data_IF_143482541154
#
_entry.id   IF_143482541154
#
_cell.length_a   1.000
_cell.length_b   1.000
_cell.length_c   1.000
_cell.angle_alpha   90.00
_cell.angle_beta   90.00
_cell.angle_gamma   90.00
#
_symmetry.space_group_name_H-M   'P 1'
#
loop_
_entity.id
_entity.type
_entity.pdbx_description
1 polymer ?
#
# COMPACT_ATOMS: atom_id res chain seq x y z
N UNK A 1 23.11 5.00 -5.65
CA UNK A 1 22.83 3.96 -5.94
C UNK A 1 21.20 3.01 -6.40
N UNK A 2 20.80 2.24 -7.65
CA UNK A 2 19.80 2.52 -7.93
C UNK A 2 19.12 1.45 -6.66
N UNK A 3 17.53 1.60 -6.65
CA UNK A 3 16.81 0.88 -5.99
C UNK A 3 16.17 -0.17 -6.64
N UNK A 4 16.39 -1.24 -6.47
CA UNK A 4 15.60 -2.35 -7.19
C UNK A 4 14.31 -2.95 -6.37
N UNK A 5 13.39 -3.42 -7.24
CA UNK A 5 11.93 -3.96 -6.55
C UNK A 5 12.14 -5.54 -6.99
N UNK A 6 12.16 -5.84 -6.17
CA UNK A 6 11.69 -7.88 -6.52
C UNK A 6 10.23 -8.62 -5.48
N UNK A 7 9.60 -8.94 -6.50
CA UNK A 7 8.06 -9.33 -5.69
C UNK A 7 8.31 -10.80 -5.02
N UNK A 8 7.60 -10.68 -4.29
CA UNK A 8 7.91 -11.75 -2.97
C UNK A 8 7.74 -13.39 -3.89
N UNK A 9 6.35 -13.07 -4.76
CA UNK A 9 6.26 -14.31 -5.67
C UNK A 9 7.32 -14.77 -6.58
N UNK A 10 7.83 -13.68 -6.75
CA UNK A 10 9.09 -14.11 -7.74
C UNK A 10 10.61 -15.04 -6.62
N UNK A 11 10.77 -14.71 -5.43
CA UNK A 11 11.33 -15.37 -4.52
C UNK A 11 11.17 -16.67 -4.26
N UNK A 12 9.94 -16.52 -4.08
CA UNK A 12 9.15 -17.87 -3.63
C UNK A 12 9.05 -19.05 -4.74
N UNK A 13 8.98 -18.49 -6.23
CA UNK A 13 9.52 -19.42 -7.11
C UNK A 13 10.70 -19.92 -7.47
N UNK A 14 12.04 -19.43 -6.83
CA UNK A 14 13.14 -19.46 -7.42
C UNK A 14 13.89 -19.76 -5.66
N UNK A 15 13.06 -20.07 -4.68
CA UNK A 15 14.09 -20.14 -3.47
C UNK A 15 13.22 -21.00 -2.25
N UNK A 16 13.26 -21.97 -1.18
CA UNK A 16 12.35 -22.23 -0.51
C UNK A 16 11.56 -21.45 1.04
N UNK A 17 10.34 -21.17 1.31
CA UNK A 17 10.05 -20.65 1.94
C UNK A 17 10.71 -20.51 3.23
N UNK A 18 12.10 -21.32 3.87
CA UNK A 18 12.52 -21.13 4.96
C UNK A 18 13.64 -20.21 4.56
N UNK A 19 13.98 -20.16 3.15
CA UNK A 19 15.04 -19.09 2.94
C UNK A 19 14.44 -17.66 2.93
N UNK A 20 13.21 -17.68 2.29
CA UNK A 20 12.68 -16.67 2.35
C UNK A 20 12.16 -16.09 3.16
N UNK A 21 11.65 -16.74 4.61
CA UNK A 21 11.68 -16.42 5.00
C UNK A 21 12.49 -15.20 6.33
N UNK A 22 13.94 -16.54 6.21
CA UNK A 22 14.88 -15.40 6.63
C UNK A 22 15.35 -14.05 6.32
N UNK A 23 15.45 -13.85 5.25
CA UNK A 23 15.26 -12.90 4.50
C UNK A 23 14.23 -11.28 4.87
N UNK A 24 13.20 -12.14 5.23
CA UNK A 24 11.79 -11.08 5.82
C UNK A 24 12.02 -10.95 7.29
N UNK A 25 12.31 -12.21 7.98
CA UNK A 25 12.92 -11.64 9.47
C UNK A 25 13.91 -10.72 9.25
N UNK A 26 14.91 -10.45 8.41
CA UNK A 26 15.62 -9.32 8.72
C UNK A 26 15.35 -7.67 9.14
N UNK A 27 13.65 -8.12 8.90
CA UNK A 27 13.10 -6.61 8.73
C UNK A 27 13.02 -6.10 9.79
N UNK A 28 12.93 -4.54 10.18
CA UNK A 28 13.38 -3.82 11.48
C UNK A 28 12.28 -2.75 11.15
N UNK A 29 11.17 -2.82 11.66
CA UNK A 29 10.57 -1.39 11.85
C UNK A 29 10.61 -0.16 13.32
N UNK A 30 10.02 0.61 13.17
CA UNK A 30 10.24 1.79 14.12
C UNK A 30 9.00 2.16 14.15
N UNK A 31 8.23 2.41 15.69
CA UNK A 31 7.47 2.98 16.77
C UNK A 31 7.79 4.88 16.40
N UNK A 32 7.05 5.35 15.89
CA UNK A 32 6.47 6.63 16.08
C UNK A 32 5.28 7.14 16.54
N UNK A 33 4.64 5.95 17.18
CA UNK A 33 3.75 6.64 17.41
C UNK A 33 3.34 6.19 19.18
N UNK A 34 4.46 5.43 19.59
CA UNK A 34 4.70 4.94 21.03
C UNK A 34 3.71 3.91 21.72
N UNK A 35 2.92 3.11 21.00
CA UNK A 35 1.76 2.87 21.57
C UNK A 35 2.20 0.92 20.90
N UNK A 36 3.08 0.26 21.92
CA UNK A 36 3.58 -0.80 21.65
C UNK A 36 2.06 -1.70 21.42
N UNK A 37 1.40 -2.33 20.72
CA UNK A 37 1.50 -3.44 19.93
C UNK A 37 2.38 -4.31 18.85
N UNK A 38 3.11 -4.89 18.63
CA UNK A 38 4.14 -5.45 17.16
C UNK A 38 3.58 -4.71 16.24
N UNK A 39 4.54 -4.00 15.48
CA UNK A 39 4.53 -3.20 14.34
C UNK A 39 3.48 -3.65 13.19
N UNK A 40 2.33 -3.84 12.84
CA UNK A 40 1.51 -3.97 12.58
C UNK A 40 2.23 -4.55 10.57
N UNK A 41 3.14 -3.31 10.33
CA UNK A 41 3.79 -3.19 9.22
C UNK A 41 4.82 -4.66 9.31
N UNK A 42 5.64 -4.32 10.43
CA UNK A 42 6.62 -5.46 10.72
C UNK A 42 6.34 -7.28 10.89
N UNK A 43 5.46 -6.94 11.74
CA UNK A 43 4.55 -8.63 11.94
C UNK A 43 3.57 -9.09 10.47
N UNK A 44 3.46 -7.71 9.83
CA UNK A 44 2.72 -8.31 8.41
C UNK A 44 3.66 -8.97 7.38
N UNK A 45 5.12 -8.19 7.58
CA UNK A 45 5.81 -8.83 6.55
C UNK A 45 6.45 -10.16 7.01
N UNK A 46 6.99 -10.32 8.01
CA UNK A 46 7.23 -11.57 8.79
C UNK A 46 6.16 -12.58 8.70
N UNK A 47 5.16 -12.68 9.42
CA UNK A 47 4.03 -13.23 9.54
C UNK A 47 3.16 -14.23 8.25
N UNK A 48 2.62 -12.74 7.94
CA UNK A 48 1.31 -12.82 6.89
C UNK A 48 1.96 -12.91 5.24
N UNK A 49 3.02 -12.31 4.99
CA UNK A 49 3.29 -11.49 3.74
C UNK A 49 3.00 -13.35 2.83
N UNK A 50 3.99 -13.75 3.12
CA UNK A 50 3.72 -15.43 2.44
C UNK A 50 2.47 -15.77 2.47
N UNK A 51 1.90 -16.20 3.46
CA UNK A 51 0.46 -16.46 3.16
C UNK A 51 -0.59 -15.90 2.65
N UNK A 52 -0.45 -14.25 2.49
CA UNK A 52 -1.28 -13.61 1.59
C UNK A 52 -1.31 -12.99 -0.10
N UNK A 53 0.47 -13.85 -0.17
CA UNK A 53 0.84 -13.45 -1.10
C UNK A 53 0.62 -14.98 -1.98
N UNK A 54 0.30 -16.22 -1.32
CA UNK A 54 -0.17 -17.43 -1.82
C UNK A 54 -1.36 -17.44 -2.14
N UNK A 55 -1.68 -17.03 -1.39
CA UNK A 55 -3.73 -16.81 -1.34
C UNK A 55 -4.54 -15.69 -1.99
N UNK A 56 -3.17 -14.84 -2.80
CA UNK A 56 -3.64 -13.67 -3.61
C UNK A 56 -4.91 -12.35 -3.05
N UNK A 57 -4.64 -12.55 -1.66
CA UNK A 57 -4.95 -11.44 -1.15
C UNK A 57 -4.10 -10.14 -1.40
N UNK A 58 -2.89 -9.97 -1.66
CA UNK A 58 -2.24 -9.12 -2.13
C UNK A 58 -0.76 -9.72 -2.54
N UNK A 59 0.15 -8.91 -3.56
CA UNK A 59 1.38 -8.87 -3.97
C UNK A 59 2.45 -8.34 -3.17
N UNK A 60 3.27 -8.78 -2.68
CA UNK A 60 3.96 -7.66 -2.15
C UNK A 60 5.37 -7.76 -2.35
N UNK A 61 6.23 -6.84 -2.59
CA UNK A 61 7.09 -6.52 -3.18
C UNK A 61 8.01 -5.38 -2.26
N UNK A 62 9.53 -6.39 -2.41
CA UNK A 62 10.69 -6.50 -1.30
C UNK A 62 11.38 -5.27 -2.19
N UNK A 63 11.65 -3.84 -1.54
CA UNK A 63 13.03 -2.88 -2.11
C UNK A 63 14.21 -3.27 -1.18
N UNK A 64 15.33 -3.28 -2.60
CA UNK A 64 16.73 -3.88 -2.27
C UNK A 64 17.46 -2.43 -2.43
N UNK A 65 18.65 -2.39 -1.79
CA UNK A 65 19.61 -1.06 -2.43
C UNK A 65 21.04 -1.88 -1.72
N UNK A 66 21.98 -1.36 -2.57
CA UNK A 66 23.56 -1.74 -2.08
C UNK A 66 23.89 -0.62 -1.38
N UNK A 67 24.89 -1.91 -0.06
CA UNK A 67 25.52 -1.15 0.91
C UNK A 67 27.07 -2.26 0.87
N UNK A 68 28.41 -1.11 0.92
CA UNK A 68 29.33 -2.29 0.99
C UNK A 68 29.14 -3.55 0.08
N UNK A 69 28.70 -3.20 -1.34
CA UNK A 69 28.40 -4.50 -1.91
C UNK A 69 27.56 -5.43 -1.81
N UNK A 70 27.03 -5.35 -0.76
CA UNK A 70 25.94 -6.37 -0.07
C UNK A 70 24.50 -5.85 -0.71
N UNK A 71 23.64 -6.50 -1.27
CA UNK A 71 22.01 -6.12 -0.99
C UNK A 71 21.29 -6.18 -0.06
N UNK A 72 20.89 -5.14 0.61
CA UNK A 72 20.37 -4.71 1.63
C UNK A 72 18.94 -4.48 1.32
N UNK A 73 17.73 -4.92 2.04
CA UNK A 73 16.75 -4.78 2.21
C UNK A 73 16.34 -3.52 3.22
N UNK A 74 15.72 -2.24 2.21
CA UNK A 74 15.43 -0.86 2.36
C UNK A 74 14.35 -0.35 3.01
N UNK A 75 13.24 -1.39 2.38
CA UNK A 75 11.75 -1.41 2.48
C UNK A 75 11.08 -2.19 1.83
N UNK A 76 9.43 -2.29 1.66
CA UNK A 76 9.16 -3.21 1.34
C UNK A 76 7.57 -2.69 1.36
N UNK A 77 6.30 -2.56 0.00
CA UNK A 77 5.31 -2.37 -0.05
C UNK A 77 4.28 -3.99 -0.13
N UNK A 78 3.15 -3.68 -0.24
CA UNK A 78 2.07 -4.98 -0.10
C UNK A 78 0.40 -4.10 -1.62
N UNK A 79 0.76 -4.51 -2.03
CA UNK A 79 -0.40 -4.45 -3.45
C UNK A 79 -1.76 -5.25 -3.56
N UNK A 80 -3.10 -5.01 -2.94
CA UNK A 80 -4.11 -5.61 -3.59
C UNK A 80 -5.31 -5.04 -4.99
N UNK A 81 -6.20 -6.17 -4.66
CA UNK A 81 -7.45 -5.37 -5.76
C UNK A 81 -8.40 -5.77 -4.58
N UNK A 82 -8.93 -4.31 -4.43
CA UNK A 82 -10.03 -4.54 -3.97
C UNK A 82 -11.32 -3.30 -3.84
N UNK A 83 -12.72 -3.77 -3.69
CA UNK A 83 -13.95 -3.09 -4.24
C UNK A 83 -13.89 -1.69 -2.95
N UNK A 84 -14.19 -0.69 -3.35
CA UNK A 84 -14.74 0.04 -2.07
C UNK A 84 -16.01 1.31 -2.68
N UNK A 85 -16.75 0.71 -1.73
CA UNK A 85 -18.26 0.73 -1.63
C UNK A 85 -18.09 2.56 -0.91
N UNK A 86 -18.59 3.38 -2.01
CA UNK A 86 -19.61 4.73 -1.59
C UNK A 86 -21.20 4.47 -1.70
N UNK A 87 -21.93 5.03 -0.09
CA UNK A 87 -23.59 4.87 -0.34
C UNK A 87 -23.70 5.87 -1.13
N UNK A 88 -24.75 6.05 -1.46
CA UNK A 88 -25.58 7.47 -1.69
C UNK A 88 -25.00 8.54 -0.83
N UNK A 89 -25.50 8.90 0.54
CA UNK A 89 -24.56 9.74 1.28
C UNK A 89 -23.86 9.80 1.64
N UNK A 90 -22.55 9.35 1.40
CA UNK A 90 -21.40 9.45 1.14
C UNK A 90 -21.04 10.51 -0.50
N UNK A 91 -21.44 10.09 -0.96
CA UNK A 91 -21.59 10.73 -2.13
C UNK A 91 -21.64 11.77 -3.09
N UNK A 92 -23.17 12.16 -1.57
CA UNK A 92 -23.93 13.29 -1.79
C UNK A 92 -23.10 14.13 -1.40
N UNK A 93 -22.11 14.23 -0.58
CA UNK A 93 -20.78 15.61 -0.06
C UNK A 93 -19.95 15.22 -0.91
N UNK A 94 -19.64 15.36 -2.06
CA UNK A 94 -18.43 15.48 -3.29
C UNK A 94 -19.27 16.38 -4.29
N UNK A 95 -18.48 17.36 -4.55
CA UNK A 95 -19.00 17.70 -6.19
C UNK A 95 -19.47 17.28 -6.79
N UNK A 96 -20.72 17.82 -7.81
CA UNK A 96 -21.16 17.53 -8.92
C UNK A 96 -20.45 16.30 -9.69
N UNK A 97 -18.78 17.17 -10.07
CA UNK A 97 -18.21 16.62 -10.99
C UNK A 97 -17.43 15.76 -10.64
N UNK A 98 -17.17 15.53 -9.07
CA UNK A 98 -15.90 14.37 -8.67
C UNK A 98 -17.19 13.46 -8.49
N UNK A 99 -18.43 13.72 -8.39
CA UNK A 99 -19.98 12.48 -7.98
C UNK A 99 -19.71 12.00 -9.43
N UNK A 100 -19.84 12.70 -10.49
CA UNK A 100 -19.72 11.88 -12.20
C UNK A 100 -18.39 11.10 -12.47
N UNK A 101 -17.52 11.99 -12.04
CA UNK A 101 -16.37 11.05 -12.00
C UNK A 101 -16.05 9.56 -11.75
N UNK A 102 -16.92 9.87 -9.86
CA UNK A 102 -16.60 8.30 -9.23
C UNK A 102 -17.58 7.23 -10.32
N UNK A 103 -18.54 7.84 -10.46
CA UNK A 103 -20.09 7.03 -10.63
C UNK A 103 -19.56 6.71 -12.04
N UNK A 104 -19.30 7.53 -12.64
CA UNK A 104 -18.59 6.92 -14.17
C UNK A 104 -17.84 5.94 -14.35
N UNK A 105 -16.46 5.68 -13.41
CA UNK A 105 -15.84 4.42 -12.76
C UNK A 105 -16.30 3.28 -12.24
N UNK A 106 -17.73 3.19 -11.83
CA UNK A 106 -17.91 2.70 -10.75
C UNK A 106 -18.09 0.87 -11.20
N UNK A 107 -17.69 0.00 -11.38
CA UNK A 107 -17.65 -1.69 -11.27
C UNK A 107 -18.70 -2.01 -11.12
N UNK A 108 -19.78 -1.03 -10.43
CA UNK A 108 -21.27 -1.59 -9.81
C UNK A 108 -21.95 -0.45 -9.42
N UNK A 109 -23.46 -0.43 -9.39
CA UNK A 109 -24.22 0.79 -9.30
C UNK A 109 -25.47 0.15 -8.86
N UNK A 110 -25.45 0.49 -7.59
CA UNK A 110 -26.84 -0.49 -6.95
C UNK A 110 -28.36 0.61 -7.07
N UNK A 111 -29.01 0.47 -7.99
CA UNK A 111 -30.14 1.17 -8.74
C UNK A 111 -31.21 1.81 -7.85
N UNK A 112 -31.63 0.94 -6.51
CA UNK A 112 -32.56 0.87 -5.19
C UNK A 112 -31.64 1.61 -4.27
N UNK A 113 -30.62 1.88 -4.31
CA UNK A 113 -29.81 2.49 -3.13
C UNK A 113 -29.34 3.80 -3.72
N UNK A 114 -28.51 3.59 -4.55
CA UNK A 114 -27.71 4.76 -5.53
C UNK A 114 -26.50 4.55 -5.16
N UNK A 115 -25.90 3.25 -4.10
CA UNK A 115 -24.94 3.41 -3.70
C UNK A 115 -23.90 2.99 -4.98
N UNK A 116 -22.27 2.98 -5.07
CA UNK A 116 -21.41 2.65 -5.87
C UNK A 116 -20.54 1.65 -5.27
N UNK A 117 -19.98 0.50 -6.19
CA UNK A 117 -19.07 0.10 -5.88
C UNK A 117 -17.60 0.67 -7.07
N UNK A 118 -16.05 1.04 -6.51
CA UNK A 118 -15.48 0.87 -7.41
C UNK A 118 -14.08 -0.38 -7.21
N UNK A 119 -13.30 -0.32 -8.16
CA UNK A 119 -12.58 -1.49 -8.17
C UNK A 119 -11.52 -0.91 -7.85
N UNK A 120 -10.22 -0.70 -6.93
CA UNK A 120 -9.13 0.02 -6.94
C UNK A 120 -7.95 -0.72 -6.34
N UNK A 121 -7.15 -0.46 -6.86
CA UNK A 121 -5.65 -1.09 -6.25
C UNK A 121 -5.87 -0.50 -4.83
N UNK A 122 -5.60 -1.32 -3.47
CA UNK A 122 -4.90 -1.04 -2.17
C UNK A 122 -3.93 -1.28 -1.90
N UNK A 123 -3.24 0.02 -1.42
CA UNK A 123 -1.66 -0.40 -1.39
C UNK A 123 -1.81 -0.54 0.76
N UNK A 124 -1.87 -1.81 0.54
CA UNK A 124 -2.92 -2.59 2.00
C UNK A 124 -0.93 -2.37 2.92
N UNK A 125 0.25 -2.06 2.79
CA UNK A 125 1.31 -2.15 3.80
C UNK A 125 2.30 -1.13 3.02
N UNK A 126 3.10 -0.40 3.93
CA UNK A 126 4.09 -0.16 3.44
C UNK A 126 5.42 0.37 4.56
N UNK A 127 6.23 -0.25 4.70
CA UNK A 127 7.61 -0.32 5.26
C UNK A 127 8.61 -0.02 4.82
N UNK A 128 9.50 0.90 5.94
CA UNK A 128 10.72 1.20 5.59
C UNK A 128 11.51 0.37 6.93
N UNK A 129 12.35 -0.05 6.26
CA UNK A 129 13.14 -0.96 7.20
C UNK A 129 14.72 0.72 7.64
N UNK A 130 14.56 0.00 9.19
CA UNK A 130 14.97 0.68 10.23
C UNK A 130 16.39 0.22 10.58
N UNK A 131 16.74 -1.30 9.99
CA UNK A 131 17.62 -1.85 10.48
C UNK A 131 19.20 -1.26 9.89
N UNK A 132 19.97 -1.16 10.50
CA UNK A 132 21.09 0.01 10.64
C UNK A 132 22.00 -0.67 9.08
N UNK A 133 22.37 -1.24 8.76
CA UNK A 133 22.44 -1.67 7.02
C UNK A 133 21.48 -0.54 6.19
N UNK A 134 20.04 -0.70 6.62
CA UNK A 134 19.04 -0.07 5.78
C UNK A 134 19.44 1.30 5.78
N UNK A 135 19.53 1.80 7.04
CA UNK A 135 19.49 3.05 6.90
C UNK A 135 20.81 3.61 6.78
N UNK A 136 22.07 3.15 7.08
CA UNK A 136 23.29 3.42 5.96
C UNK A 136 23.38 3.51 4.54
N UNK A 137 22.14 2.83 3.81
CA UNK A 137 22.20 3.28 2.16
C UNK A 137 21.68 4.85 2.18
N UNK A 138 20.74 5.50 3.26
CA UNK A 138 20.11 6.72 2.61
C UNK A 138 19.56 7.00 1.69
N UNK A 139 18.93 5.69 0.90
CA UNK A 139 18.20 6.11 -0.34
C UNK A 139 16.89 6.01 0.03
N UNK A 140 16.10 5.59 0.83
CA UNK A 140 15.05 5.36 1.06
C UNK A 140 14.38 6.49 1.54
N UNK A 141 13.21 6.60 1.24
CA UNK A 141 11.87 7.23 2.17
C UNK A 141 10.42 6.84 2.27
N UNK A 142 9.52 7.05 3.03
CA UNK A 142 8.54 6.92 2.82
C UNK A 142 7.75 7.25 1.29
N UNK A 143 8.15 8.37 0.88
CA UNK A 143 7.71 8.74 -0.34
C UNK A 143 8.35 8.37 -1.30
N UNK A 144 9.58 7.47 -1.42
CA UNK A 144 10.25 7.06 -2.48
C UNK A 144 9.58 5.54 -2.56
N UNK A 145 9.25 5.01 -1.12
CA UNK A 145 8.28 3.53 -1.31
C UNK A 145 6.74 3.93 -1.97
N UNK A 146 6.17 5.28 -1.40
CA UNK A 146 5.21 5.27 -2.57
C UNK A 146 5.39 5.31 -3.94
N UNK A 147 6.22 6.10 -4.03
CA UNK A 147 6.56 6.00 -5.90
C UNK A 147 6.71 4.81 -6.36
N UNK A 148 7.62 3.73 -6.24
CA UNK A 148 7.42 2.55 -6.14
C UNK A 148 6.45 2.04 -6.41
N UNK A 149 5.62 2.07 -5.20
CA UNK A 149 4.23 1.21 -5.19
C UNK A 149 3.23 1.32 -6.10
N UNK A 150 3.18 3.05 -6.34
CA UNK A 150 2.71 3.33 -7.52
C UNK A 150 2.54 3.33 -8.80
N UNK A 151 4.07 3.14 -9.31
CA UNK A 151 4.85 2.51 -10.36
C UNK A 151 4.05 1.40 -10.85
N UNK A 152 4.07 -0.21 -9.92
CA UNK A 152 3.50 -1.12 -9.82
C UNK A 152 1.70 -1.05 -9.95
N UNK A 153 1.72 -0.62 -9.49
CA UNK A 153 0.25 0.13 -9.84
C UNK A 153 0.09 0.89 -11.25
N UNK A 154 0.80 1.25 -11.92
CA UNK A 154 0.68 1.79 -13.12
C UNK A 154 0.91 0.56 -14.08
N UNK A 155 1.96 -0.39 -13.87
CA UNK A 155 1.58 -1.43 -14.74
C UNK A 155 0.86 -2.69 -14.60
N UNK A 156 0.22 -2.79 -12.93
CA UNK A 156 -0.68 -3.39 -12.63
C UNK A 156 -2.25 -3.08 -13.55
N UNK A 157 -2.22 -1.47 -13.90
CA UNK A 157 -3.31 -0.81 -14.65
C UNK A 157 -3.14 -1.17 -15.91
N UNK A 158 -2.27 -0.94 -16.79
CA UNK A 158 -2.07 -0.91 -18.41
C UNK A 158 -2.72 -2.35 -18.23
N UNK A 159 -2.09 -3.52 -17.75
CA UNK A 159 -2.25 -5.08 -18.14
C UNK A 159 -4.44 -5.32 -17.37
N UNK A 160 -5.11 -4.73 -16.62
CA UNK A 160 -5.99 -4.97 -15.82
C UNK A 160 -6.83 -3.72 -15.61
N UNK A 161 -6.61 -2.49 -15.76
CA UNK A 161 -7.69 -1.62 -15.79
C UNK A 161 -7.74 -1.15 -14.66
N UNK A 162 -9.02 -0.54 -13.87
CA UNK A 162 -8.82 0.24 -12.50
C UNK A 162 -8.54 1.73 -12.90
N UNK A 163 -8.81 2.70 -11.83
CA UNK A 163 -8.99 3.84 -11.94
C UNK A 163 -8.58 4.56 -10.80
N UNK A 164 -8.28 4.19 -9.56
CA UNK A 164 -8.50 4.69 -8.38
C UNK A 164 -7.44 3.39 -7.61
N UNK A 165 -6.42 4.06 -6.66
CA UNK A 165 -5.76 3.67 -5.80
C UNK A 165 -6.21 4.24 -4.34
N UNK A 166 -6.38 3.31 -3.23
CA UNK A 166 -6.53 3.93 -2.10
C UNK A 166 -5.54 3.15 -0.71
N UNK A 167 -5.73 3.54 0.25
CA UNK A 167 -5.19 3.56 0.90
C UNK A 167 -5.44 3.92 2.70
N UNK A 168 -4.86 3.21 3.61
CA UNK A 168 -5.29 3.15 5.00
C UNK A 168 -4.42 3.60 6.03
N UNK A 169 -4.25 4.44 7.18
CA UNK A 169 -3.40 4.73 7.82
C UNK A 169 -3.73 5.30 9.25
N UNK A 170 -3.42 5.06 9.87
CA UNK A 170 -3.46 5.99 10.91
C UNK A 170 -3.34 7.56 11.63
N UNK A 171 -4.00 8.18 12.38
CA UNK A 171 -4.15 9.42 12.57
C UNK A 171 -3.74 10.41 12.95
N UNK A 172 -2.35 10.70 11.99
CA UNK A 172 -1.29 10.86 12.56
C UNK A 172 -1.13 11.93 11.14
N UNK A 173 -0.22 13.61 11.42
CA UNK A 173 -0.40 14.34 10.66
C UNK A 173 0.98 14.32 9.57
N UNK A 174 2.11 13.62 10.34
CA UNK A 174 2.91 13.27 9.46
C UNK A 174 2.58 12.03 8.15
N UNK A 175 1.77 10.90 8.39
CA UNK A 175 1.59 10.14 7.50
C UNK A 175 0.19 11.09 6.54
N UNK A 176 -0.46 11.77 7.48
CA UNK A 176 -2.01 12.67 6.72
C UNK A 176 -0.46 13.63 5.70
N UNK A 177 -0.11 14.54 5.59
CA UNK A 177 1.10 15.24 5.05
C UNK A 177 1.55 14.47 4.04
N UNK A 178 1.91 12.97 4.07
CA UNK A 178 3.02 12.36 2.92
C UNK A 178 2.04 12.02 2.44
N UNK A 179 0.81 11.54 2.44
CA UNK A 179 0.17 10.78 1.46
C UNK A 179 -0.83 11.84 0.56
N UNK A 180 -1.39 13.04 1.37
CA UNK A 180 -1.57 14.56 0.67
C UNK A 180 -0.72 15.18 -0.19
N UNK A 181 0.53 14.90 0.06
CA UNK A 181 1.76 15.60 -0.96
C UNK A 181 1.74 14.50 -1.73
N UNK A 182 2.28 13.14 -2.05
CA UNK A 182 1.52 12.47 -3.25
C UNK A 182 0.48 12.55 -3.84
N UNK A 183 -0.55 13.37 -3.53
CA UNK A 183 -1.84 13.56 -4.44
C UNK A 183 -2.94 12.48 -3.46
N UNK A 184 -2.72 11.35 -2.82
CA UNK A 184 -4.15 11.34 -2.27
C UNK A 184 -5.06 12.26 -1.67
N UNK A 185 -6.62 12.21 -1.93
CA UNK A 185 -7.31 12.76 -0.87
C UNK A 185 -7.83 12.05 0.33
N UNK A 186 -8.15 12.47 1.48
CA UNK A 186 -8.59 12.06 2.44
C UNK A 186 -10.08 11.94 2.03
N UNK A 187 -10.48 10.49 2.90
CA UNK A 187 -11.91 11.03 2.69
C UNK A 187 -12.29 11.01 4.39
N UNK A 188 -12.79 12.28 4.91
CA UNK A 188 -12.76 13.04 5.78
C UNK A 188 -14.20 12.08 6.93
N UNK A 189 -15.09 11.88 5.96
CA UNK A 189 -16.11 10.80 6.78
C UNK A 189 -16.01 9.53 6.02
N UNK A 190 -15.11 9.25 6.41
CA UNK A 190 -14.80 7.36 6.10
C UNK A 190 -13.50 7.04 7.22
N UNK A 191 -14.47 6.16 8.12
CA UNK A 191 -13.02 5.69 9.17
C UNK A 191 -13.25 4.17 9.20
N UNK A 192 -12.47 3.52 9.17
CA UNK A 192 -12.06 2.12 9.15
C UNK A 192 -12.48 1.67 10.73
N UNK A 193 -13.14 0.19 10.73
CA UNK A 193 -13.14 -0.31 12.03
C UNK A 193 -12.45 -0.20 13.20
N UNK A 194 -10.88 -0.24 12.43
CA UNK A 194 -9.94 -0.37 13.23
C UNK A 194 -9.60 1.68 13.39
N UNK A 195 -10.28 2.42 13.21
CA UNK A 195 -10.08 3.98 13.16
C UNK A 195 -8.95 4.32 12.11
N UNK A 196 -8.88 3.58 11.44
CA UNK A 196 -7.55 4.25 10.41
C UNK A 196 -8.49 5.50 9.41
N UNK A 197 -7.76 6.48 9.07
CA UNK A 197 -8.42 7.00 8.27
C UNK A 197 -7.83 6.65 6.65
N UNK A 198 -8.78 7.23 5.50
CA UNK A 198 -8.69 6.27 4.46
C UNK A 198 -8.53 8.06 3.57
N UNK A 199 -7.99 7.45 2.24
CA UNK A 199 -7.23 8.27 1.53
C UNK A 199 -7.23 7.88 -0.29
N UNK A 200 -7.79 8.34 -1.12
CA UNK A 200 -8.02 8.10 -2.73
C UNK A 200 -7.31 8.44 -3.34
N UNK A 201 -6.44 7.82 -4.48
CA UNK A 201 -5.60 8.46 -5.26
C UNK A 201 -6.57 8.10 -6.44
N UNK A 202 -6.56 9.10 -7.66
CA UNK A 202 -6.95 8.62 -9.27
C UNK A 202 -5.71 8.59 -9.93
N UNK A 203 -5.44 7.13 -10.32
CA UNK A 203 -4.55 7.14 -11.71
C UNK A 203 -4.19 7.57 -12.59
N UNK A 204 -3.36 8.21 -13.26
CA UNK A 204 -4.00 9.23 -14.36
C UNK A 204 -3.29 8.15 -15.37
#
# INVERSE_FOLDING_TARGET
MSLEVVSLSTLLRNFTEKEVQLLLDQFESKDFSGKNEAHEVEDFLKNKAIYYDKNDFSKTHLVYSSYKGAKVLVGYYAIGINSLRFTKRQLDKYSSKIKGQLKHKASKKDKMTGDIELTCYLIGQIGKNFKEDALKTKEITGYKLLELAYQTILEAQELTGGSFAYLEYEDVDKLRDLYKRFGFRELTDYRTQNNLCMAILRIK
#
